data_IF_541547167967
#
_entry.id   IF_541547167967
#
_cell.length_a   1.000
_cell.length_b   1.000
_cell.length_c   1.000
_cell.angle_alpha   90.00
_cell.angle_beta   90.00
_cell.angle_gamma   90.00
#
_symmetry.space_group_name_H-M   'P 1'
#
loop_
_entity.id
_entity.type
_entity.pdbx_description
1 polymer ?
#
# COMPACT_ATOMS: atom_id res chain seq x y z
N UNK A 1 11.48 -18.32 15.82
CA UNK A 1 10.88 -17.47 16.27
C UNK A 1 9.84 -16.95 16.06
N UNK A 2 8.60 -17.10 16.98
CA UNK A 2 7.34 -17.29 16.58
C UNK A 2 6.27 -15.46 17.27
N UNK A 3 5.80 -15.33 15.78
CA UNK A 3 5.48 -13.64 15.54
C UNK A 3 4.33 -14.01 15.95
N UNK A 4 3.76 -12.57 16.52
CA UNK A 4 1.80 -12.70 16.73
C UNK A 4 1.73 -11.15 15.94
N UNK A 5 1.45 -11.25 14.55
CA UNK A 5 1.18 -10.13 13.90
C UNK A 5 -0.09 -9.67 14.24
N UNK A 6 -0.10 -8.46 14.39
CA UNK A 6 -2.08 -7.62 14.24
C UNK A 6 -2.26 -6.58 12.78
N UNK A 7 -2.67 -7.10 12.34
CA UNK A 7 -3.42 -5.87 10.82
C UNK A 7 -4.94 -5.88 11.00
N UNK A 8 -5.68 -4.75 11.17
CA UNK A 8 -6.56 -4.31 10.51
C UNK A 8 -6.84 -4.56 8.93
N UNK A 9 -5.79 -3.85 8.31
CA UNK A 9 -5.26 -4.17 6.82
C UNK A 9 -5.34 -5.41 6.34
N UNK A 10 -5.90 -5.93 6.01
CA UNK A 10 -5.74 -7.09 6.10
C UNK A 10 -6.78 -8.18 5.13
N UNK A 11 -6.39 -9.09 3.91
CA UNK A 11 -7.51 -10.06 2.64
C UNK A 11 -8.37 -10.70 3.91
N UNK A 12 -9.39 -10.87 3.79
CA UNK A 12 -10.35 -11.74 4.22
C UNK A 12 -11.51 -12.28 3.07
N UNK A 13 -11.96 -12.95 3.41
CA UNK A 13 -13.42 -13.82 2.48
C UNK A 13 -13.99 -13.28 2.20
N UNK A 14 -14.21 -11.65 2.55
CA UNK A 14 -15.34 -10.99 2.33
C UNK A 14 -14.69 -9.79 1.13
N UNK A 15 -13.54 -8.89 1.42
CA UNK A 15 -12.43 -8.53 0.65
C UNK A 15 -11.11 -8.58 0.21
N UNK A 16 -10.74 -10.16 -0.74
CA UNK A 16 -10.03 -10.49 -0.63
C UNK A 16 -8.95 -9.57 -1.91
N UNK A 17 -8.97 -8.56 -1.94
CA UNK A 17 -8.10 -7.30 -2.18
C UNK A 17 -7.41 -6.89 -0.95
N UNK A 18 -8.33 -6.28 -0.16
CA UNK A 18 -8.39 -5.21 0.98
C UNK A 18 -6.92 -5.49 1.72
N UNK A 19 -5.46 -4.79 1.45
CA UNK A 19 -4.64 -5.09 2.54
C UNK A 19 -3.50 -6.03 2.02
N UNK A 20 -3.64 -6.50 0.38
CA UNK A 20 -2.98 -7.82 0.02
C UNK A 20 -1.79 -7.77 0.19
N UNK A 21 -1.10 -6.61 0.18
CA UNK A 21 0.18 -6.40 0.28
C UNK A 21 0.87 -6.53 1.67
N UNK A 22 0.24 -6.71 2.79
CA UNK A 22 0.17 -7.13 4.15
C UNK A 22 0.33 -8.79 3.67
N UNK A 23 -0.69 -9.57 3.42
CA UNK A 23 -0.71 -11.01 3.37
C UNK A 23 0.51 -11.15 1.87
N UNK A 24 1.03 -10.49 1.54
CA UNK A 24 1.90 -11.18 0.47
C UNK A 24 3.75 -10.85 1.08
N UNK A 25 3.62 -9.80 1.78
CA UNK A 25 4.65 -9.75 3.10
C UNK A 25 4.55 -11.37 3.90
N UNK A 26 3.49 -11.31 4.75
CA UNK A 26 3.31 -11.88 5.51
C UNK A 26 3.61 -13.48 4.90
N UNK A 27 3.08 -13.90 3.52
CA UNK A 27 3.11 -14.83 3.24
C UNK A 27 4.57 -15.22 2.59
N UNK A 28 5.43 -13.94 2.20
CA UNK A 28 7.11 -14.21 1.74
C UNK A 28 7.95 -14.48 2.90
N UNK A 29 7.58 -13.99 4.13
CA UNK A 29 8.33 -14.15 5.54
C UNK A 29 8.02 -15.90 5.85
N UNK A 30 6.91 -16.55 5.86
CA UNK A 30 6.72 -17.39 6.13
C UNK A 30 7.45 -18.93 5.39
N UNK A 31 7.60 -18.44 4.00
CA UNK A 31 8.25 -18.72 3.09
C UNK A 31 9.56 -19.05 3.22
N UNK A 32 10.11 -18.23 4.31
CA UNK A 32 11.72 -18.57 4.53
C UNK A 32 12.07 -19.57 5.44
N UNK A 33 10.76 -20.05 6.04
CA UNK A 33 10.89 -21.17 6.84
C UNK A 33 11.72 -20.65 8.38
N UNK A 34 11.89 -19.54 8.73
CA UNK A 34 12.93 -18.89 9.81
C UNK A 34 11.56 -18.56 10.92
N UNK A 35 10.30 -18.09 10.46
CA UNK A 35 9.35 -17.19 11.24
C UNK A 35 8.19 -17.99 11.50
N UNK A 36 7.25 -18.54 12.34
CA UNK A 36 6.65 -19.12 12.75
C UNK A 36 5.53 -17.75 12.65
N UNK A 37 4.73 -17.58 12.14
CA UNK A 37 3.37 -16.72 12.56
C UNK A 37 1.77 -16.89 13.09
N UNK A 38 1.73 -16.19 13.74
CA UNK A 38 0.42 -16.19 14.11
C UNK A 38 -0.23 -14.72 13.56
N UNK A 39 -1.21 -15.00 12.89
CA UNK A 39 -2.25 -13.70 11.68
C UNK A 39 -3.41 -13.75 12.42
N UNK A 40 -3.47 -12.29 12.90
CA UNK A 40 -4.66 -11.75 13.81
C UNK A 40 -5.06 -10.47 12.95
N UNK A 41 -6.57 -10.28 12.29
CA UNK A 41 -6.83 -9.56 11.76
C UNK A 41 -8.32 -9.28 12.38
N UNK A 42 -8.16 -8.27 12.78
CA UNK A 42 -9.63 -7.67 13.62
C UNK A 42 -10.57 -6.91 12.87
N UNK A 43 -11.91 -7.82 13.07
CA UNK A 43 -12.82 -7.15 12.23
C UNK A 43 -14.05 -6.21 13.13
N UNK A 44 -13.75 -5.03 13.08
CA UNK A 44 -14.86 -4.17 12.83
C UNK A 44 -16.56 -4.02 12.41
N UNK A 45 -17.24 -4.58 13.38
CA UNK A 45 -18.26 -4.61 13.10
C UNK A 45 -19.49 -4.00 14.16
N UNK A 46 -20.30 -3.00 13.72
CA UNK A 46 -20.97 -2.22 14.27
C UNK A 46 -22.46 -2.82 15.12
N UNK A 47 -23.08 -1.88 16.37
CA UNK A 47 -24.14 -2.46 16.81
C UNK A 47 -25.45 -2.82 15.79
N UNK A 48 -26.15 -3.68 16.39
CA UNK A 48 -27.31 -3.51 15.69
C UNK A 48 -28.30 -2.46 15.70
N UNK A 49 -28.89 -1.49 15.24
CA UNK A 49 -29.77 -2.75 13.70
C UNK A 49 -28.23 -2.13 12.30
N UNK A 50 -27.51 -1.63 12.61
CA UNK A 50 -26.58 -0.89 11.30
C UNK A 50 -25.41 -2.24 11.01
N UNK A 51 -25.43 -3.28 11.98
CA UNK A 51 -24.60 -4.60 11.95
C UNK A 51 -25.44 -5.86 10.93
N UNK A 52 -26.98 -5.47 10.83
CA UNK A 52 -27.17 -5.92 9.96
C UNK A 52 -27.66 -5.54 8.15
N UNK A 53 -26.97 -4.38 8.21
CA UNK A 53 -26.86 -3.20 6.67
C UNK A 53 -25.72 -4.14 6.09
N UNK A 54 -25.86 -4.03 5.01
CA UNK A 54 -24.35 -3.88 3.96
C UNK A 54 -23.23 -2.53 4.39
N UNK A 55 -21.94 -3.09 4.49
CA UNK A 55 -21.42 -4.14 4.20
C UNK A 55 -20.89 -4.78 5.64
N UNK A 56 -21.49 -4.49 6.32
CA UNK A 56 -21.23 -5.19 8.36
C UNK A 56 -21.84 -6.32 8.33
N UNK A 57 -23.18 -6.61 7.55
CA UNK A 57 -23.48 -8.26 7.37
C UNK A 57 -22.68 -9.11 7.12
N UNK A 58 -22.07 -9.12 5.63
CA UNK A 58 -20.81 -9.84 5.56
C UNK A 58 -19.96 -9.74 6.31
N UNK A 59 -19.46 -8.53 6.73
CA UNK A 59 -18.48 -8.87 7.29
C UNK A 59 -18.70 -9.05 9.05
N UNK A 60 -19.32 -9.40 9.54
CA UNK A 60 -19.53 -10.26 11.02
C UNK A 60 -20.14 -11.72 10.60
N UNK A 61 -20.58 -12.17 9.24
CA UNK A 61 -20.23 -13.55 8.94
C UNK A 61 -18.90 -14.21 8.57
N UNK A 62 -18.19 -13.53 8.22
CA UNK A 62 -16.64 -13.76 8.12
C UNK A 62 -16.29 -14.55 9.58
N UNK A 63 -15.57 -16.24 9.20
CA UNK A 63 -15.21 -17.17 10.05
C UNK A 63 -14.18 -16.47 10.84
N UNK A 64 -14.28 -16.85 12.41
CA UNK A 64 -13.01 -16.51 13.62
C UNK A 64 -11.46 -16.89 12.64
N UNK A 65 -11.82 -18.46 12.05
CA UNK A 65 -10.46 -18.77 11.41
C UNK A 65 -10.81 -19.00 10.09
N UNK A 66 -9.67 -18.31 9.01
CA UNK A 66 -9.89 -19.14 7.59
C UNK A 66 -8.35 -18.92 7.25
N UNK A 67 -8.09 -19.61 5.93
CA UNK A 67 -7.01 -19.67 5.44
C UNK A 67 -7.30 -18.71 4.12
N UNK A 68 -6.15 -17.76 4.38
CA UNK A 68 -6.36 -16.93 3.32
C UNK A 68 -5.10 -16.56 2.83
N UNK A 69 -4.54 -16.77 1.77
CA UNK A 69 -3.59 -16.49 0.57
C UNK A 69 -2.47 -16.65 1.42
N UNK A 70 -2.73 -18.67 1.84
CA UNK A 70 -1.96 -19.43 2.58
C UNK A 70 -1.58 -19.55 3.96
N UNK A 71 -2.21 -18.36 4.08
CA UNK A 71 -2.11 -18.02 6.04
C UNK A 71 -3.06 -18.23 6.63
N UNK A 72 -3.22 -19.14 8.00
CA UNK A 72 -3.95 -19.17 8.94
C UNK A 72 -4.22 -18.06 9.11
N UNK A 73 -5.37 -17.77 9.48
CA UNK A 73 -5.82 -16.21 9.86
C UNK A 73 -7.47 -15.77 10.72
N UNK A 74 -6.64 -15.72 11.83
CA UNK A 74 -7.92 -15.30 13.28
C UNK A 74 -8.42 -13.89 12.84
N UNK A 75 -9.44 -13.88 13.29
CA UNK A 75 -10.71 -12.33 12.49
C UNK A 75 -11.72 -12.33 14.02
N UNK A 76 -10.96 -12.15 15.36
CA UNK A 76 -11.25 -11.47 16.41
C UNK A 76 -12.60 -10.19 15.69
N UNK A 77 -13.67 -10.27 16.46
CA UNK A 77 -14.44 -9.25 16.16
C UNK A 77 -14.85 -8.22 16.86
N UNK A 78 -14.76 -6.59 16.84
CA UNK A 78 -15.22 -5.69 17.73
C UNK A 78 -16.16 -4.71 17.34
N UNK A 79 -16.27 -4.07 18.65
CA UNK A 79 -17.66 -3.25 18.24
C UNK A 79 -16.66 -1.70 17.72
N UNK A 80 -17.88 -1.25 16.41
CA UNK A 80 -17.32 -0.87 15.51
C UNK A 80 -18.30 0.44 15.84
N UNK A 81 -18.15 1.66 15.71
CA UNK A 81 -18.77 3.06 15.75
C UNK A 81 -18.55 3.72 14.44
N UNK A 82 -18.90 3.68 13.22
CA UNK A 82 -18.80 3.89 11.86
C UNK A 82 -18.79 5.89 12.12
N UNK A 83 -18.02 6.24 11.85
CA UNK A 83 -17.59 7.90 11.54
C UNK A 83 -17.55 8.36 12.79
N UNK A 84 -17.96 7.82 13.81
CA UNK A 84 -17.49 8.48 15.17
C UNK A 84 -16.44 7.36 16.13
N UNK A 85 -15.82 8.08 16.78
CA UNK A 85 -14.76 7.11 17.61
C UNK A 85 -13.59 6.33 17.37
N UNK A 86 -13.09 6.53 16.13
CA UNK A 86 -12.14 6.33 15.34
C UNK A 86 -11.01 5.92 16.61
N UNK A 87 -10.84 6.89 17.41
CA UNK A 87 -9.49 7.47 18.03
C UNK A 87 -9.84 5.95 19.72
N UNK A 88 -11.01 5.48 19.71
CA UNK A 88 -11.59 4.70 20.50
C UNK A 88 -10.71 3.04 20.25
N UNK A 89 -10.94 3.12 18.64
CA UNK A 89 -10.94 1.58 18.26
C UNK A 89 -9.62 1.22 18.42
N UNK A 90 -8.58 1.63 19.08
CA UNK A 90 -6.93 0.77 19.64
C UNK A 90 -7.35 0.24 20.76
N UNK A 91 -8.43 0.27 21.51
CA UNK A 91 -8.71 -0.12 22.64
C UNK A 91 -9.67 -1.43 23.01
N UNK A 92 -10.75 -0.96 21.69
CA UNK A 92 -11.75 -1.76 21.51
C UNK A 92 -10.88 -3.07 21.03
N UNK A 93 -10.37 -3.26 19.55
CA UNK A 93 -9.05 -4.16 19.28
C UNK A 93 -8.43 -4.84 20.39
N UNK A 94 -7.79 -4.27 21.34
CA UNK A 94 -6.75 -5.12 22.23
C UNK A 94 -7.97 -5.11 23.32
N UNK A 95 -9.19 -5.40 23.27
CA UNK A 95 -10.31 -5.86 24.29
C UNK A 95 -10.49 -7.28 23.67
N UNK A 96 -10.76 -7.38 22.33
CA UNK A 96 -11.66 -8.19 21.60
C UNK A 96 -10.27 -9.37 21.01
N UNK A 97 -8.92 -8.83 20.90
CA UNK A 97 -8.22 -9.75 20.68
C UNK A 97 -7.43 -10.18 22.06
N UNK A 98 -7.27 -9.70 23.10
CA UNK A 98 -6.65 -10.45 24.22
C UNK A 98 -6.99 -11.57 24.74
N UNK A 99 -8.61 -12.12 25.01
CA UNK A 99 -8.51 -13.55 25.02
C UNK A 99 -8.41 -14.56 24.46
N UNK A 100 -7.98 -13.98 22.85
CA UNK A 100 -7.54 -15.09 22.38
C UNK A 100 -6.24 -15.18 22.25
N UNK A 101 -5.14 -14.07 22.07
CA UNK A 101 -4.16 -14.13 21.89
C UNK A 101 -3.21 -14.77 23.43
N UNK A 102 -3.78 -14.68 24.28
CA UNK A 102 -3.52 -14.88 26.25
C UNK A 102 -3.58 -16.28 25.81
N UNK A 103 -4.52 -17.40 25.39
CA UNK A 103 -4.66 -18.81 24.92
C UNK A 103 -3.79 -19.25 24.21
N UNK A 104 -3.72 -18.48 23.15
CA UNK A 104 -2.69 -19.13 22.04
C UNK A 104 -1.10 -18.90 22.57
N UNK A 105 -0.43 -18.07 23.37
CA UNK A 105 0.43 -17.81 23.84
C UNK A 105 1.05 -18.56 24.95
N UNK A 106 -0.38 -19.08 25.66
CA UNK A 106 0.03 -20.17 26.72
C UNK A 106 -0.15 -21.35 26.24
N UNK A 107 -0.74 -21.85 25.18
CA UNK A 107 -0.43 -22.86 23.95
C UNK A 107 0.74 -22.89 23.47
N UNK A 108 1.42 -21.62 22.96
CA UNK A 108 2.41 -21.87 22.59
C UNK A 108 2.98 -19.95 22.51
N UNK A 109 4.09 -19.83 23.29
CA UNK A 109 4.80 -18.77 23.20
C UNK A 109 4.72 -17.72 22.18
N UNK A 110 4.58 -16.71 22.20
CA UNK A 110 5.39 -15.45 21.01
C UNK A 110 6.43 -14.94 21.70
N UNK A 111 7.54 -14.52 20.60
CA UNK A 111 8.68 -14.29 20.91
C UNK A 111 8.40 -12.38 20.89
N UNK A 112 7.38 -12.24 20.12
CA UNK A 112 7.33 -10.42 19.87
C UNK A 112 5.80 -9.93 19.32
N UNK A 113 5.57 -8.66 19.43
CA UNK A 113 4.14 -8.40 19.00
C UNK A 113 4.41 -7.35 17.84
N UNK A 114 4.12 -7.54 16.77
CA UNK A 114 4.38 -6.94 15.41
C UNK A 114 2.97 -6.27 14.65
N UNK A 115 2.45 -4.89 14.47
CA UNK A 115 1.62 -3.95 14.13
C UNK A 115 1.96 -3.87 13.03
N UNK A 116 1.07 -3.97 11.77
CA UNK A 116 1.22 -4.66 10.46
C UNK A 116 0.79 -2.61 10.10
N UNK A 117 0.16 -1.96 10.59
CA UNK A 117 -0.74 -0.39 10.40
C UNK A 117 -0.64 0.22 11.35
N UNK A 118 -0.31 1.23 11.81
CA UNK A 118 0.40 2.20 12.99
C UNK A 118 -0.84 2.67 13.32
N UNK A 119 -2.01 3.07 12.83
CA UNK A 119 -2.94 3.42 14.04
C UNK A 119 -4.36 2.94 12.75
N UNK A 120 -5.37 1.74 13.45
CA UNK A 120 -5.28 1.40 15.16
C UNK A 120 -4.48 0.34 15.64
N UNK A 121 -3.51 -0.03 14.61
CA UNK A 121 -3.18 -1.48 14.92
C UNK A 121 -1.87 -1.28 16.01
N UNK A 122 -0.87 0.01 15.97
CA UNK A 122 -0.25 -0.26 16.67
C UNK A 122 -0.23 0.30 18.43
N UNK A 123 -1.11 1.22 18.98
CA UNK A 123 -2.12 1.25 19.86
C UNK A 123 -2.77 0.42 20.74
N UNK A 124 -2.79 -0.52 19.61
CA UNK A 124 -4.21 -1.93 20.32
C UNK A 124 -3.09 -2.92 20.63
N UNK A 125 -1.51 -2.76 19.54
CA UNK A 125 -0.52 -4.14 19.62
C UNK A 125 0.22 -3.54 21.08
N UNK A 126 0.45 -2.18 21.16
CA UNK A 126 1.11 -1.44 22.60
C UNK A 126 0.20 -2.49 24.05
N UNK A 127 -0.84 -2.27 23.52
CA UNK A 127 -1.82 -2.57 24.74
C UNK A 127 -1.79 -3.92 25.15
N UNK A 128 -1.47 -4.86 23.88
CA UNK A 128 -1.39 -6.32 24.12
C UNK A 128 0.01 -6.62 24.41
N UNK A 129 1.03 -6.17 23.81
CA UNK A 129 2.40 -6.58 23.63
C UNK A 129 2.73 -6.35 26.03
N UNK A 130 2.11 -5.02 26.13
CA UNK A 130 2.11 -4.59 27.52
C UNK A 130 1.96 -5.99 28.79
N UNK A 131 0.54 -6.58 28.17
CA UNK A 131 0.14 -7.49 29.27
C UNK A 131 0.23 -9.16 28.67
N UNK A 132 1.18 -9.26 27.50
CA UNK A 132 2.02 -10.30 27.36
C UNK A 132 3.50 -10.49 27.79
N UNK A 133 4.10 -9.14 28.27
CA UNK A 133 4.75 -9.22 28.46
C UNK A 133 6.50 -8.87 27.56
N UNK A 134 5.93 -8.82 25.74
CA UNK A 134 6.61 -8.69 24.91
C UNK A 134 6.88 -7.40 24.36
N UNK A 135 8.23 -7.87 23.64
CA UNK A 135 8.46 -6.41 22.65
C UNK A 135 7.90 -6.24 21.27
N UNK A 136 7.28 -5.00 20.89
CA UNK A 136 6.75 -4.48 20.04
C UNK A 136 7.11 -3.93 19.07
N UNK A 137 6.94 -4.27 17.89
CA UNK A 137 7.18 -3.40 16.56
C UNK A 137 5.92 -3.06 15.80
N UNK A 138 6.39 -1.98 15.19
CA UNK A 138 4.70 -1.09 14.44
C UNK A 138 5.59 -0.49 13.11
N UNK A 139 5.07 -1.02 12.09
CA UNK A 139 5.09 -0.96 10.79
C UNK A 139 4.37 0.56 10.38
N UNK A 140 4.35 1.85 10.28
CA UNK A 140 3.75 2.29 9.37
C UNK A 140 3.34 2.53 7.27
N UNK A 141 2.39 3.35 6.94
CA UNK A 141 2.52 3.04 5.92
C UNK A 141 1.93 4.27 4.84
N UNK A 142 1.76 5.24 5.85
CA UNK A 142 1.69 6.48 5.60
C UNK A 142 -0.08 7.12 5.52
N UNK A 143 -0.44 6.68 4.95
CA UNK A 143 -1.95 7.13 5.23
C UNK A 143 -2.51 7.29 6.78
N UNK A 144 -1.29 6.22 7.67
CA UNK A 144 -1.78 5.53 9.19
C UNK A 144 -1.16 6.94 10.07
N UNK A 145 -0.08 7.72 9.02
CA UNK A 145 0.74 8.46 9.21
C UNK A 145 0.06 10.10 8.91
N UNK A 146 -0.52 10.03 8.05
CA UNK A 146 -0.98 11.38 7.58
C UNK A 146 -2.56 12.13 7.91
N UNK A 147 -3.34 10.72 8.18
CA UNK A 147 -4.73 10.79 7.96
C UNK A 147 -4.73 10.97 10.43
N UNK A 148 -4.20 10.26 10.63
CA UNK A 148 -4.30 9.81 11.95
C UNK A 148 -3.73 10.69 13.04
N UNK A 149 -2.13 10.96 12.34
CA UNK A 149 -1.30 12.00 13.11
C UNK A 149 -2.05 13.69 12.91
N UNK A 150 -3.10 13.97 12.14
CA UNK A 150 -3.70 15.47 11.89
C UNK A 150 -4.76 15.39 13.46
N UNK A 151 -5.04 14.08 14.16
CA UNK A 151 -6.08 14.27 15.01
C UNK A 151 -5.48 13.80 16.54
N UNK A 152 -5.41 15.27 17.47
CA UNK A 152 -4.69 14.63 18.53
C UNK A 152 -4.73 13.49 19.56
N UNK A 153 -5.93 13.02 19.76
CA UNK A 153 -6.01 11.77 20.47
C UNK A 153 -5.67 10.71 19.83
N UNK A 154 -5.62 10.57 18.66
CA UNK A 154 -4.87 9.90 18.30
C UNK A 154 -3.39 9.61 17.61
N UNK A 155 -3.06 11.03 17.70
CA UNK A 155 -1.35 11.12 17.71
C UNK A 155 -0.89 10.99 19.22
N UNK A 156 -1.43 11.31 19.78
CA UNK A 156 -1.05 11.09 21.94
C UNK A 156 -0.94 9.62 21.47
N UNK A 157 -2.10 8.70 21.02
CA UNK A 157 -1.84 7.09 21.25
C UNK A 157 -0.78 6.58 20.29
N UNK A 158 -0.82 7.53 19.01
CA UNK A 158 0.44 6.68 18.27
C UNK A 158 1.98 7.01 18.72
N UNK A 159 1.73 8.42 19.61
CA UNK A 159 3.18 9.07 20.43
C UNK A 159 3.54 7.72 21.73
N UNK A 160 2.34 7.18 22.19
CA UNK A 160 2.61 6.60 23.52
C UNK A 160 3.17 4.94 22.68
N UNK A 161 2.40 4.43 21.55
CA UNK A 161 3.16 3.33 21.38
C UNK A 161 4.20 3.45 20.81
N UNK A 162 4.38 4.33 19.81
CA UNK A 162 6.18 4.39 19.64
C UNK A 162 7.11 4.76 20.40
N UNK A 163 6.66 5.01 21.45
CA UNK A 163 7.77 5.09 23.03
C UNK A 163 7.89 4.08 23.37
N UNK A 164 6.77 3.05 23.46
CA UNK A 164 6.83 1.67 24.20
C UNK A 164 7.19 0.79 22.82
N UNK A 165 7.22 0.98 21.60
CA UNK A 165 7.99 -0.03 20.64
C UNK A 165 9.64 -0.26 20.78
N UNK A 166 9.63 -1.24 20.77
CA UNK A 166 11.66 -1.49 20.75
C UNK A 166 11.74 -1.40 19.55
N UNK A 167 11.19 -0.81 18.06
CA UNK A 167 11.32 -0.67 16.69
C UNK A 167 10.51 -0.29 15.77
N UNK A 168 10.34 0.88 14.57
CA UNK A 168 9.32 0.93 14.50
C UNK A 168 9.49 0.66 12.97
N UNK A 169 8.89 0.84 11.68
CA UNK A 169 9.69 0.93 10.36
C UNK A 169 8.65 1.83 9.60
N UNK A 170 8.95 2.28 8.81
CA UNK A 170 8.67 3.56 7.63
C UNK A 170 9.03 2.94 6.37
N UNK A 171 7.44 3.26 5.27
CA UNK A 171 8.15 2.78 4.09
C UNK A 171 8.66 3.39 2.98
N UNK A 172 9.41 4.75 3.47
CA UNK A 172 10.17 5.61 2.50
C UNK A 172 10.94 6.33 3.80
N UNK A 173 12.27 7.73 3.17
CA UNK A 173 12.47 8.10 4.14
C UNK A 173 11.68 9.14 4.63
N UNK A 174 10.75 9.95 3.50
CA UNK A 174 9.57 11.06 3.52
C UNK A 174 8.91 10.18 4.71
N UNK A 175 8.16 9.37 4.53
CA UNK A 175 7.71 9.07 5.55
C UNK A 175 7.79 9.10 7.32
N UNK A 176 9.79 8.46 7.13
CA UNK A 176 10.47 8.59 8.52
C UNK A 176 9.80 10.15 8.67
N UNK A 177 10.47 10.75 8.47
CA UNK A 177 10.75 12.07 8.52
C UNK A 177 9.61 12.75 9.41
N UNK A 178 8.28 12.27 8.14
CA UNK A 178 7.13 12.66 8.96
C UNK A 178 6.53 11.98 9.94
N UNK A 179 7.03 10.99 10.57
CA UNK A 179 7.09 10.24 12.14
C UNK A 179 7.59 11.00 12.85
N UNK A 180 8.98 11.66 12.61
CA UNK A 180 10.11 12.44 13.43
C UNK A 180 9.13 13.98 13.53
N UNK A 181 9.10 14.01 12.76
CA UNK A 181 8.25 15.49 12.52
C UNK A 181 6.82 15.34 13.74
N UNK A 182 5.77 14.61 13.57
CA UNK A 182 5.30 13.89 14.50
C UNK A 182 5.62 14.15 16.20
N UNK A 183 7.20 13.79 16.48
CA UNK A 183 7.51 13.60 17.48
C UNK A 183 7.61 11.89 18.15
N UNK A 184 7.39 11.34 17.14
CA UNK A 184 8.49 9.45 16.96
C UNK A 184 9.77 9.35 16.77
N UNK A 185 10.18 8.52 17.90
CA UNK A 185 11.65 8.75 18.28
C UNK A 185 12.83 8.34 17.21
N UNK A 186 13.40 9.16 16.71
CA UNK A 186 13.99 8.59 15.46
C UNK A 186 14.99 7.38 15.48
N UNK A 187 15.55 7.53 16.46
CA UNK A 187 16.60 6.22 16.80
C UNK A 187 16.13 4.95 16.51
N UNK A 188 14.89 5.02 16.23
CA UNK A 188 13.96 3.55 16.39
C UNK A 188 13.41 3.28 15.24
N UNK A 189 13.32 4.58 14.23
CA UNK A 189 12.81 4.01 12.97
C UNK A 189 13.82 3.61 12.27
N UNK A 190 13.36 2.49 11.39
CA UNK A 190 13.93 2.15 10.14
C UNK A 190 13.45 2.32 8.97
N UNK A 191 13.91 2.18 7.58
CA UNK A 191 13.94 1.89 6.80
C UNK A 191 13.24 0.99 5.91
N UNK A 192 11.84 0.41 6.05
CA UNK A 192 11.25 -0.88 5.21
C UNK A 192 10.08 -0.58 4.16
N UNK A 193 11.27 -0.68 2.79
CA UNK A 193 10.30 -0.45 1.75
C UNK A 193 9.33 -1.70 1.36
N UNK A 194 8.19 -1.68 0.62
CA UNK A 194 7.59 -2.12 0.40
C UNK A 194 7.97 -3.50 -0.78
N UNK A 195 7.33 -4.83 -0.43
CA UNK A 195 7.93 -5.97 -1.47
C UNK A 195 7.11 -5.66 -2.99
N UNK A 196 7.62 -6.27 -4.52
CA UNK A 196 6.96 -6.56 -5.51
C UNK A 196 7.00 -7.53 -6.39
N UNK A 197 6.45 -8.32 -6.70
CA UNK A 197 6.30 -9.29 -7.04
C UNK A 197 6.52 -9.37 -8.64
N UNK A 198 7.86 -9.68 -8.60
CA UNK A 198 8.19 -9.33 -10.18
C UNK A 198 7.83 -10.19 -11.16
N UNK A 199 7.72 -11.73 -10.65
CA UNK A 199 6.98 -12.27 -11.77
C UNK A 199 5.77 -12.27 -12.28
N UNK A 200 4.97 -11.04 -11.67
CA UNK A 200 3.95 -10.79 -12.15
C UNK A 200 4.08 -9.27 -13.25
N UNK A 201 5.06 -8.66 -12.23
CA UNK A 201 4.94 -6.84 -12.72
C UNK A 201 6.49 -7.29 -13.48
N UNK A 202 6.33 -7.25 -14.87
CA UNK A 202 7.66 -7.09 -15.49
C UNK A 202 7.18 -6.34 -16.91
N UNK A 203 8.40 -5.56 -17.78
CA UNK A 203 8.42 -5.34 -18.89
C UNK A 203 7.49 -6.45 -20.18
N UNK A 204 6.36 -6.28 -20.49
CA UNK A 204 5.57 -6.84 -21.41
C UNK A 204 5.45 -5.75 -22.59
N UNK A 205 6.25 -6.68 -23.78
CA UNK A 205 6.47 -5.81 -25.06
C UNK A 205 5.25 -4.35 -25.38
N UNK A 206 4.96 -3.35 -25.57
CA UNK A 206 3.89 -2.41 -25.52
C UNK A 206 2.84 -2.90 -26.40
N UNK A 207 3.30 -3.06 -27.42
CA UNK A 207 2.46 -3.28 -28.75
C UNK A 207 1.74 -4.57 -28.37
N UNK A 208 2.41 -5.24 -28.03
CA UNK A 208 1.83 -6.80 -27.31
C UNK A 208 0.60 -6.86 -26.29
N UNK A 209 1.16 -6.35 -25.34
CA UNK A 209 -0.07 -5.50 -24.22
C UNK A 209 -0.74 -4.84 -24.70
N UNK A 210 -0.81 -3.56 -25.83
CA UNK A 210 -1.87 -3.22 -26.52
C UNK A 210 -2.74 -4.46 -27.04
N UNK A 211 -2.42 -5.11 -28.07
CA UNK A 211 -3.39 -6.15 -28.09
C UNK A 211 -4.09 -7.21 -27.82
N UNK A 212 -3.18 -7.71 -26.26
CA UNK A 212 -3.75 -8.25 -25.69
C UNK A 212 -5.25 -7.68 -24.72
N UNK A 213 -4.60 -6.29 -24.33
CA UNK A 213 -6.09 -5.86 -23.53
C UNK A 213 -7.29 -5.18 -24.78
N UNK A 214 -6.77 -5.04 -25.71
CA UNK A 214 -7.83 -4.41 -26.72
C UNK A 214 -8.66 -5.81 -27.03
N UNK A 215 -8.42 -6.90 -27.21
CA UNK A 215 -9.27 -7.50 -27.60
C UNK A 215 -9.76 -8.30 -26.33
N UNK A 216 -9.91 -7.58 -25.09
CA UNK A 216 -10.60 -8.16 -23.64
C UNK A 216 -11.85 -7.34 -23.93
N UNK A 217 -12.93 -8.09 -23.81
CA UNK A 217 -14.22 -7.48 -24.06
C UNK A 217 -14.69 -6.47 -22.85
N UNK A 218 -13.73 -6.47 -21.92
CA UNK A 218 -14.02 -5.67 -20.76
C UNK A 218 -13.04 -4.84 -20.62
N UNK A 219 -12.13 -4.84 -21.12
CA UNK A 219 -10.62 -3.95 -20.98
C UNK A 219 -10.80 -2.62 -22.31
N UNK A 220 -11.28 -3.37 -23.35
CA UNK A 220 -11.20 -2.40 -24.33
C UNK A 220 -10.80 -1.11 -24.98
N UNK A 221 -9.41 -1.03 -24.53
CA UNK A 221 -8.36 0.03 -24.62
C UNK A 221 -7.87 0.67 -25.86
N UNK A 222 -7.44 1.43 -26.68
CA UNK A 222 -7.42 2.00 -27.64
C UNK A 222 -5.97 1.22 -28.18
N UNK A 223 -5.76 0.94 -29.29
CA UNK A 223 -4.35 0.47 -29.98
C UNK A 223 -3.87 1.18 -30.17
N UNK A 224 -4.16 2.83 -30.76
CA UNK A 224 -3.25 3.78 -31.20
C UNK A 224 -3.61 4.91 -30.25
N UNK A 225 -2.04 5.65 -30.31
CA UNK A 225 -1.79 6.76 -30.13
C UNK A 225 -1.43 7.32 -28.79
N UNK A 226 -0.90 8.08 -27.76
CA UNK A 226 -0.60 8.26 -26.61
C UNK A 226 -1.71 7.42 -25.69
N UNK A 227 -1.13 6.35 -24.72
CA UNK A 227 -1.97 6.01 -23.55
C UNK A 227 -1.29 6.20 -22.40
N UNK A 228 -2.51 7.22 -21.41
CA UNK A 228 -2.25 7.35 -20.18
C UNK A 228 -3.11 6.10 -19.42
N UNK A 229 -2.31 5.95 -18.05
CA UNK A 229 -3.03 4.72 -17.17
C UNK A 229 -3.12 5.58 -15.61
N UNK A 230 -3.90 5.48 -15.06
CA UNK A 230 -4.03 5.80 -13.39
C UNK A 230 -5.23 4.98 -12.84
N UNK A 231 -3.93 4.14 -12.10
CA UNK A 231 -4.34 2.84 -11.37
C UNK A 231 -4.78 3.42 -9.65
N UNK A 232 -6.15 2.99 -9.43
CA UNK A 232 -6.73 2.96 -7.93
C UNK A 232 -7.60 3.68 -7.94
N UNK A 233 -8.09 3.45 -6.37
CA UNK A 233 -9.52 3.88 -6.46
C UNK A 233 -9.99 5.24 -6.72
N UNK A 234 -11.15 5.28 -7.35
CA UNK A 234 -11.90 7.00 -7.80
C UNK A 234 -12.15 7.37 -6.74
N UNK A 235 -11.53 8.37 -5.91
CA UNK A 235 -11.66 9.19 -4.44
C UNK A 235 -10.77 10.23 -4.81
N UNK A 236 -11.48 11.39 -3.96
CA UNK A 236 -10.50 12.72 -4.08
C UNK A 236 -9.01 13.03 -4.08
N UNK A 237 -8.67 12.11 -3.22
CA UNK A 237 -7.29 11.97 -2.83
C UNK A 237 -6.43 11.84 -3.97
N UNK A 238 -7.27 10.80 -5.13
CA UNK A 238 -6.13 10.28 -5.88
C UNK A 238 -5.77 10.81 -7.17
N UNK A 239 -6.77 12.43 -7.03
CA UNK A 239 -6.34 13.35 -8.41
C UNK A 239 -6.94 13.04 -9.86
N UNK A 240 -7.83 12.11 -10.11
CA UNK A 240 -8.19 11.65 -11.37
C UNK A 240 -8.75 12.65 -12.20
N UNK A 241 -9.46 13.42 -11.73
CA UNK A 241 -10.28 14.71 -12.16
C UNK A 241 -8.86 15.58 -12.78
N UNK A 242 -7.87 15.69 -12.45
CA UNK A 242 -6.57 16.52 -12.45
C UNK A 242 -6.05 16.21 -13.67
N UNK A 243 -6.27 14.52 -14.23
CA UNK A 243 -5.46 14.10 -15.49
C UNK A 243 -6.53 14.43 -16.68
N UNK A 244 -7.84 14.04 -15.97
CA UNK A 244 -8.88 14.47 -17.05
C UNK A 244 -8.96 15.75 -17.73
N UNK A 245 -8.51 16.97 -16.59
CA UNK A 245 -8.32 18.02 -17.09
C UNK A 245 -6.88 18.51 -17.73
N UNK A 246 -5.85 17.77 -17.69
CA UNK A 246 -5.18 17.76 -18.49
C UNK A 246 -4.87 17.10 -20.27
N UNK A 247 -5.86 16.31 -20.29
CA UNK A 247 -6.35 15.90 -21.06
C UNK A 247 -6.91 16.77 -22.30
N UNK A 248 -7.24 17.91 -21.70
CA UNK A 248 -7.46 19.74 -23.16
C UNK A 248 -6.69 19.79 -23.71
N UNK A 249 -5.04 19.82 -22.89
CA UNK A 249 -3.60 20.33 -23.31
C UNK A 249 -3.15 19.04 -24.29
N UNK A 250 -3.55 17.81 -24.00
CA UNK A 250 -3.17 16.48 -24.78
C UNK A 250 -3.91 16.06 -25.85
N UNK A 251 -4.45 17.12 -26.77
CA UNK A 251 -5.45 16.62 -28.11
C UNK A 251 -5.30 14.29 -28.40
N UNK A 252 -4.15 14.54 -28.52
CA UNK A 252 -3.95 13.13 -29.21
C UNK A 252 -3.60 11.76 -27.95
N UNK A 253 -3.66 12.69 -26.56
CA UNK A 253 -3.64 11.21 -25.40
C UNK A 253 -5.29 10.85 -25.20
N UNK A 254 -5.00 9.88 -24.80
CA UNK A 254 -6.17 8.87 -23.91
C UNK A 254 -6.37 8.76 -22.95
N UNK A 255 -6.75 8.33 -21.94
CA UNK A 255 -7.03 7.67 -20.47
C UNK A 255 -7.49 6.69 -20.05
N UNK A 256 -6.83 6.05 -19.72
CA UNK A 256 -8.08 4.55 -19.33
C UNK A 256 -7.39 4.84 -17.28
N UNK A 257 -8.71 4.90 -16.77
CA UNK A 257 -8.99 4.65 -15.29
C UNK A 257 -9.32 3.76 -14.96
N UNK A 258 -8.01 2.42 -13.87
CA UNK A 258 -8.11 1.48 -13.44
C UNK A 258 -8.54 1.05 -12.37
N UNK A 259 -9.69 1.26 -11.69
CA UNK A 259 -10.18 1.36 -10.45
C UNK A 259 -12.36 1.39 -10.05
N UNK A 260 -12.46 1.50 -9.39
CA UNK A 260 -13.43 2.05 -8.44
C UNK A 260 -13.64 2.83 -7.66
N UNK A 261 -15.11 3.80 -7.35
CA UNK A 261 -14.86 4.63 -6.04
C UNK A 261 -15.71 5.57 -6.27
N UNK A 262 -16.24 6.45 -5.60
CA UNK A 262 -17.39 7.27 -4.98
C UNK A 262 -17.17 8.53 -6.18
N UNK A 263 -16.22 8.86 -6.60
CA UNK A 263 -15.71 9.38 -7.55
C UNK A 263 -16.34 9.53 -8.93
N UNK A 264 -16.77 7.93 -9.67
CA UNK A 264 -16.54 7.73 -10.68
C UNK A 264 -17.91 8.61 -11.74
N UNK A 265 -19.00 8.89 -11.03
CA UNK A 265 -19.89 10.00 -11.27
C UNK A 265 -19.26 11.14 -11.46
N UNK A 266 -18.89 11.48 -10.67
CA UNK A 266 -18.45 12.90 -11.27
C UNK A 266 -17.79 13.16 -12.10
N UNK A 267 -16.63 12.04 -12.12
CA UNK A 267 -15.33 12.12 -13.44
C UNK A 267 -16.14 11.95 -14.36
N UNK A 268 -17.27 11.09 -14.85
CA UNK A 268 -17.73 10.93 -16.08
C UNK A 268 -18.21 12.25 -16.44
N UNK A 269 -19.37 12.98 -15.66
CA UNK A 269 -19.72 14.63 -16.00
C UNK A 269 -18.83 15.35 -15.92
N UNK A 270 -17.30 15.28 -15.52
CA UNK A 270 -16.14 16.04 -15.47
C UNK A 270 -15.52 15.81 -17.28
N UNK A 271 -15.52 14.98 -17.50
CA UNK A 271 -14.67 14.53 -18.99
C UNK A 271 -15.69 15.26 -20.13
N UNK A 272 -17.36 14.48 -19.76
CA UNK A 272 -18.38 15.33 -20.79
C UNK A 272 -17.74 16.68 -20.80
N UNK A 273 -18.41 16.87 -19.54
CA UNK A 273 -17.91 18.99 -19.36
C UNK A 273 -17.05 19.41 -20.38
N UNK A 274 -15.84 19.13 -20.23
CA UNK A 274 -14.73 19.31 -20.73
C UNK A 274 -14.75 18.90 -22.24
N UNK A 275 -15.60 17.92 -22.80
CA UNK A 275 -15.43 17.50 -24.22
C UNK A 275 -14.77 16.40 -24.09
N UNK A 276 -14.05 15.88 -23.42
CA UNK A 276 -12.81 14.61 -23.80
C UNK A 276 -13.61 13.28 -23.15
N UNK A 277 -14.68 12.84 -23.32
CA UNK A 277 -15.18 11.98 -22.79
C UNK A 277 -14.79 10.80 -23.68
N UNK A 278 -14.79 10.68 -25.25
CA UNK A 278 -14.28 9.68 -25.59
C UNK A 278 -13.25 9.45 -25.80
N UNK A 279 -12.21 10.21 -24.73
CA UNK A 279 -10.88 9.75 -24.56
C UNK A 279 -10.61 9.53 -22.99
N UNK A 280 -11.67 9.40 -22.74
CA UNK A 280 -11.60 8.35 -21.44
C UNK A 280 -12.51 7.25 -20.98
N UNK A 281 -11.66 6.27 -20.98
CA UNK A 281 -11.80 5.17 -20.40
C UNK A 281 -12.11 4.62 -19.00
N UNK A 282 -13.52 4.04 -18.52
CA UNK A 282 -13.98 3.63 -16.97
C UNK A 282 -12.98 2.19 -16.96
N UNK A 283 -12.16 1.75 -16.86
CA UNK A 283 -12.01 0.68 -16.92
C UNK A 283 -12.82 -0.29 -15.41
N UNK A 284 -13.18 0.35 -14.65
CA UNK A 284 -13.69 -0.47 -13.07
C UNK A 284 -12.40 -1.84 -12.96
N UNK A 285 -13.29 -2.17 -11.67
CA UNK A 285 -12.36 -3.09 -11.01
C UNK A 285 -11.83 -3.93 -11.77
N UNK A 286 -10.40 -4.10 -11.94
CA UNK A 286 -9.72 -4.75 -13.26
C UNK A 286 -8.86 -6.21 -12.01
N UNK A 287 -9.04 -7.00 -12.18
CA UNK A 287 -8.33 -8.33 -11.62
C UNK A 287 -6.93 -8.10 -11.62
N UNK A 288 -6.26 -7.89 -10.38
CA UNK A 288 -4.68 -7.94 -10.11
C UNK A 288 -3.99 -9.11 -11.33
N UNK A 289 -4.42 -9.84 -12.06
CA UNK A 289 -3.56 -10.89 -12.68
C UNK A 289 -3.24 -9.66 -14.41
N UNK A 290 -4.50 -8.48 -14.33
CA UNK A 290 -4.32 -7.87 -15.86
C UNK A 290 -3.70 -6.66 -15.50
N UNK A 291 -3.35 -6.19 -14.74
CA UNK A 291 -3.29 -5.24 -13.89
C UNK A 291 -1.91 -5.36 -14.75
N UNK A 292 -1.12 -5.80 -14.75
CA UNK A 292 0.51 -5.71 -15.36
C UNK A 292 0.48 -5.07 -16.80
N UNK A 293 -0.40 -6.13 -17.59
CA UNK A 293 -0.80 -5.47 -18.93
C UNK A 293 -1.36 -4.52 -19.45
N UNK A 294 -2.09 -4.05 -18.55
CA UNK A 294 -2.78 -2.83 -18.62
C UNK A 294 -2.30 -1.75 -18.15
N UNK A 295 -0.85 -1.75 -17.61
CA UNK A 295 0.44 -1.11 -16.88
C UNK A 295 0.95 -0.97 -18.39
N UNK A 296 1.45 -2.13 -18.83
CA UNK A 296 2.67 -2.53 -20.09
C UNK A 296 2.01 -1.31 -20.91
N UNK A 297 1.03 -1.64 -21.48
CA UNK A 297 -0.01 -0.52 -22.78
C UNK A 297 0.13 0.32 -22.70
N UNK A 298 0.30 1.11 -21.34
CA UNK A 298 0.17 2.70 -21.57
C UNK A 298 1.90 3.11 -21.46
N UNK A 299 1.73 4.39 -22.42
CA UNK A 299 3.26 5.24 -22.20
C UNK A 299 3.71 6.20 -21.28
N UNK A 300 2.68 6.33 -20.29
CA UNK A 300 2.75 6.94 -19.02
C UNK A 300 1.69 6.67 -18.02
N UNK A 301 1.91 6.23 -16.91
CA UNK A 301 1.58 6.18 -15.54
C UNK A 301 1.22 7.48 -14.86
N UNK A 302 -0.28 7.97 -14.80
CA UNK A 302 -0.48 8.95 -14.04
C UNK A 302 -1.35 8.81 -12.87
N UNK A 303 -0.38 9.27 -11.59
CA UNK A 303 -1.32 9.49 -10.42
C UNK A 303 -0.75 10.89 -9.61
N UNK A 304 -1.58 11.72 -9.91
CA UNK A 304 -1.56 13.50 -8.94
C UNK A 304 -1.88 12.96 -7.26
N UNK A 305 -1.95 11.87 -6.80
CA UNK A 305 -2.14 11.43 -5.11
C UNK A 305 -1.69 13.20 -4.70
N UNK A 306 -3.08 13.44 -3.58
CA UNK A 306 -2.44 14.55 -2.73
C UNK A 306 -1.70 13.59 -1.23
N UNK A 307 -1.53 12.49 -1.04
CA UNK A 307 -1.03 12.04 0.11
C UNK A 307 -0.63 10.67 -0.14
N UNK A 308 0.49 10.36 -0.10
CA UNK A 308 1.31 8.62 -0.22
C UNK A 308 2.25 8.54 0.30
N UNK A 309 2.70 7.21 1.08
CA UNK A 309 3.74 6.92 1.97
C UNK A 309 4.56 6.82 0.84
N UNK A 310 5.08 5.27 0.33
CA UNK A 310 5.48 4.60 -0.90
C UNK A 310 4.00 4.02 -1.44
N UNK A 311 3.53 4.53 -2.68
CA UNK A 311 2.49 3.76 -3.61
C UNK A 311 2.98 2.43 -4.38
N UNK A 312 2.20 1.69 -3.92
CA UNK A 312 2.99 0.09 -4.92
C UNK A 312 2.55 0.15 -6.06
N UNK A 313 1.60 0.97 -6.55
CA UNK A 313 1.15 1.47 -7.84
C UNK A 313 2.57 1.73 -8.64
N UNK A 314 3.20 2.75 -8.18
CA UNK A 314 4.28 3.32 -8.70
C UNK A 314 5.62 2.88 -9.06
N UNK A 315 5.61 1.51 -7.82
CA UNK A 315 6.61 0.84 -7.91
C UNK A 315 6.17 -0.51 -9.12
N UNK A 316 5.26 -1.12 -9.19
CA UNK A 316 4.05 -1.48 -10.28
C UNK A 316 4.23 -1.31 -11.17
N UNK A 317 4.17 0.07 -11.57
CA UNK A 317 4.08 1.10 -12.81
C UNK A 317 5.59 0.78 -13.85
N UNK A 318 6.73 1.44 -13.00
CA UNK A 318 8.11 1.20 -13.10
C UNK A 318 8.46 -0.44 -13.50
N UNK A 319 8.15 -1.43 -12.71
CA UNK A 319 8.62 -2.67 -12.67
C UNK A 319 7.50 -3.07 -14.25
N UNK A 320 6.75 -2.70 -14.43
CA UNK A 320 6.05 -2.71 -16.09
C UNK A 320 6.67 -2.01 -17.31
N UNK A 321 7.74 -1.34 -16.75
CA UNK A 321 8.43 -0.36 -17.55
C UNK A 321 7.77 0.79 -18.63
N UNK A 322 6.65 1.18 -17.21
CA UNK A 322 6.10 2.34 -17.62
C UNK A 322 6.40 3.30 -16.79
N UNK A 323 7.10 4.82 -17.42
CA UNK A 323 7.74 5.61 -17.05
C UNK A 323 6.24 6.38 -15.83
N UNK A 324 6.59 7.24 -14.55
CA UNK A 324 5.38 7.66 -13.80
C UNK A 324 5.58 9.01 -13.64
N UNK A 325 3.86 10.30 -13.75
CA UNK A 325 4.09 11.76 -14.00
C UNK A 325 3.70 11.12 -12.26
N UNK A 326 4.01 11.98 -11.01
CA UNK A 326 3.73 11.85 -10.08
C UNK A 326 3.88 13.11 -8.83
N UNK A 327 3.34 13.54 -8.22
CA UNK A 327 3.41 14.83 -7.66
C UNK A 327 4.55 14.45 -6.10
N UNK A 328 5.19 14.98 -5.89
CA UNK A 328 6.52 15.54 -4.67
C UNK A 328 6.10 15.27 -3.59
N UNK A 329 5.41 14.22 -2.93
CA UNK A 329 4.89 13.56 -1.96
C UNK A 329 5.18 12.12 -1.49
N UNK A 330 5.83 11.87 0.04
CA UNK A 330 5.94 10.74 0.14
C UNK A 330 7.77 10.04 -0.74
N UNK A 331 7.66 8.98 -0.67
CA UNK A 331 8.85 8.18 -1.22
C UNK A 331 8.84 8.74 -2.74
N UNK A 332 8.09 9.74 -3.18
CA UNK A 332 8.43 9.99 -4.55
C UNK A 332 10.37 9.94 -5.07
N UNK A 333 10.54 10.86 -4.45
CA UNK A 333 12.19 10.94 -5.14
C UNK A 333 13.04 10.04 -4.83
N UNK A 334 12.41 8.59 -4.04
CA UNK A 334 13.42 7.73 -4.01
C UNK A 334 12.89 6.79 -4.92
N UNK A 335 11.87 6.70 -5.84
CA UNK A 335 11.85 5.96 -7.10
C UNK A 335 12.07 6.95 -8.35
N UNK A 336 11.73 8.03 -8.05
CA UNK A 336 11.91 9.06 -10.01
C UNK A 336 13.12 9.61 -9.72
N UNK A 337 14.49 9.29 -9.53
CA UNK A 337 15.81 9.60 -9.45
C UNK A 337 16.24 9.99 -10.33
N UNK A 338 15.62 9.47 -11.46
CA UNK A 338 16.15 10.51 -13.06
C UNK A 338 15.20 10.39 -13.77
N UNK A 339 15.14 11.09 -15.36
CA UNK A 339 14.20 11.28 -16.27
C UNK A 339 14.28 10.12 -16.73
N UNK A 340 14.35 9.10 -16.89
CA UNK A 340 14.24 7.65 -17.63
C UNK A 340 12.67 6.97 -16.62
N UNK A 341 12.97 7.28 -14.83
CA UNK A 341 11.64 6.71 -14.47
C UNK A 341 10.50 7.39 -14.51
N UNK A 342 10.85 9.09 -15.04
CA UNK A 342 9.39 9.33 -15.32
C UNK A 342 9.58 11.02 -14.94
N UNK A 343 8.67 12.08 -14.14
CA UNK A 343 8.81 13.25 -13.68
C UNK A 343 7.83 13.67 -12.72
N UNK A 344 8.69 14.14 -11.59
CA UNK A 344 7.83 14.80 -10.42
C UNK A 344 6.97 16.04 -10.69
N UNK A 345 6.09 16.06 -10.31
CA UNK A 345 5.08 17.07 -11.57
C UNK A 345 3.74 18.07 -10.55
N UNK A 346 3.79 19.34 -9.97
CA UNK A 346 2.81 19.78 -9.40
C UNK A 346 1.60 19.68 -9.50
N UNK A 347 0.57 18.89 -8.47
CA UNK A 347 -0.68 18.84 -8.73
C UNK A 347 -1.72 20.01 -9.40
N UNK A 348 -1.44 20.25 -10.78
CA UNK A 348 -2.01 21.14 -11.42
C UNK A 348 -2.02 20.55 -12.82
N UNK A 349 -3.63 20.89 -13.72
CA UNK A 349 -3.41 19.94 -14.92
C UNK A 349 -1.87 20.42 -16.25
N UNK A 350 -1.96 21.68 -15.83
CA UNK A 350 -0.64 22.56 -16.83
C UNK A 350 0.46 21.15 -16.52
N UNK A 351 0.77 21.05 -15.07
CA UNK A 351 2.32 20.56 -14.74
C UNK A 351 2.52 19.39 -15.14
N UNK A 352 1.11 18.26 -15.42
CA UNK A 352 1.04 17.24 -15.31
C UNK A 352 1.07 16.95 -17.25
N UNK A 353 0.50 17.75 -17.47
CA UNK A 353 0.22 17.80 -19.22
C UNK A 353 1.74 17.92 -20.08
N UNK A 354 2.71 19.21 -18.95
CA UNK A 354 3.91 19.24 -19.81
C UNK A 354 4.91 18.08 -19.91
N UNK A 355 4.96 17.64 -18.05
CA UNK A 355 5.69 16.40 -17.53
C UNK A 355 5.12 15.11 -18.76
N UNK A 356 3.66 14.97 -18.83
CA UNK A 356 3.87 14.03 -20.13
C UNK A 356 4.56 14.04 -21.40
N UNK A 357 3.92 15.47 -22.40
CA UNK A 357 4.40 15.80 -23.29
C UNK A 357 6.23 15.75 -23.04
N UNK A 358 6.53 15.81 -22.14
CA UNK A 358 7.80 15.47 -21.63
C UNK A 358 8.24 14.32 -22.00
N UNK A 359 7.80 13.30 -21.64
CA UNK A 359 8.40 11.77 -21.81
C UNK A 359 7.89 10.99 -23.11
N UNK A 360 6.45 11.58 -23.63
CA UNK A 360 6.31 11.21 -24.93
C UNK A 360 6.94 12.31 -26.43
N UNK A 361 7.51 12.41 -25.92
CA UNK A 361 8.69 13.64 -26.53
C UNK A 361 10.00 12.69 -26.88
N UNK A 362 10.50 12.35 -25.98
CA UNK A 362 11.56 11.60 -25.83
C UNK A 362 11.46 9.94 -24.48
N UNK A 363 10.55 8.96 -25.61
CA UNK A 363 10.17 8.01 -24.23
C UNK A 363 11.01 7.20 -24.07
N UNK A 364 11.56 6.77 -22.36
CA UNK A 364 12.36 6.15 -22.30
C UNK A 364 12.33 4.65 -22.25
N UNK A 365 13.35 3.60 -22.41
CA UNK A 365 12.73 1.95 -23.21
C UNK A 365 12.27 1.81 -21.57
N UNK A 366 11.40 0.12 -21.91
CA UNK A 366 10.86 -0.12 -20.52
C UNK A 366 11.91 -0.83 -19.52
N UNK A 367 12.89 -1.26 -20.35
CA UNK A 367 14.09 -2.17 -20.05
C UNK A 367 14.51 -0.68 -18.68
N UNK A 368 14.75 0.25 -19.32
CA UNK A 368 15.81 1.63 -18.28
C UNK A 368 14.43 1.41 -17.30
N UNK A 369 13.37 1.72 -17.30
CA UNK A 369 11.93 2.21 -16.75
C UNK A 369 12.53 1.35 -15.08
N UNK A 370 12.63 0.06 -16.12
CA UNK A 370 11.84 -1.05 -14.47
C UNK A 370 13.39 -1.51 -13.97
N UNK A 371 14.29 -1.02 -14.41
CA UNK A 371 15.86 -1.11 -13.47
C UNK A 371 15.93 -0.47 -12.37
N UNK A 372 14.55 1.26 -12.00
CA UNK A 372 15.02 1.84 -11.06
C UNK A 372 14.09 0.83 -10.02
N UNK A 373 13.37 0.32 -9.90
CA UNK A 373 12.70 -1.00 -9.40
C UNK A 373 13.40 -2.06 -8.70
N UNK A 374 14.44 -2.42 -9.76
CA UNK A 374 15.20 -3.85 -9.06
C UNK A 374 15.38 -4.60 -8.19
N UNK A 375 15.75 -3.22 -6.92
CA UNK A 375 15.76 -3.32 -5.86
C UNK A 375 14.53 -4.14 -5.14
N UNK A 376 13.08 -3.75 -5.82
CA UNK A 376 11.92 -4.40 -4.62
C UNK A 376 11.93 -5.61 -5.02
N UNK A 377 11.69 -6.47 -4.27
CA UNK A 377 11.00 -7.90 -4.20
C UNK A 377 10.70 -8.19 -3.18
N UNK A 378 9.06 -9.37 -3.06
CA UNK A 378 8.95 -10.14 -1.46
C UNK A 378 9.99 -10.49 -0.92
N UNK A 379 10.88 -11.08 -1.30
CA UNK A 379 12.05 -11.87 -1.10
C UNK A 379 12.80 -11.01 -0.08
N UNK A 380 13.42 -9.84 -0.73
CA UNK A 380 14.28 -8.71 -0.18
C UNK A 380 13.46 -8.31 1.26
N UNK A 381 11.72 -7.87 0.77
CA UNK A 381 11.19 -7.21 1.95
C UNK A 381 11.19 -8.29 2.90
N UNK A 382 11.32 -9.81 3.11
CA UNK A 382 10.50 -10.59 3.86
C UNK A 382 12.07 -10.72 4.93
N UNK A 383 13.29 -10.67 3.94
CA UNK A 383 14.47 -10.75 4.40
C UNK A 383 14.83 -9.64 5.48
N UNK A 384 14.83 -8.05 5.05
CA UNK A 384 14.92 -7.09 6.01
C UNK A 384 14.35 -6.90 7.35
N UNK A 385 12.32 -7.35 7.37
CA UNK A 385 11.85 -7.31 8.39
C UNK A 385 11.77 -8.71 9.37
N UNK A 386 12.78 -10.05 8.68
CA UNK A 386 13.24 -10.66 9.59
C UNK A 386 14.40 -10.14 10.64
N UNK A 387 15.22 -9.77 9.51
CA UNK A 387 16.67 -9.51 10.47
C UNK A 387 15.94 -8.07 11.52
N UNK A 388 15.47 -7.48 10.85
CA UNK A 388 14.77 -6.06 12.12
C UNK A 388 14.10 -6.92 13.38
N UNK A 389 13.48 -7.84 13.21
CA UNK A 389 13.00 -9.06 14.80
C UNK A 389 13.77 -9.46 15.11
N UNK A 390 15.13 -10.27 14.60
CA UNK A 390 15.77 -10.57 14.87
C UNK A 390 17.01 -9.57 15.64
N UNK A 391 16.94 -8.29 15.47
CA UNK A 391 17.75 -7.25 16.16
C UNK A 391 17.07 -6.85 17.29
N UNK A 392 16.00 -6.60 17.25
CA UNK A 392 15.12 -6.26 18.29
C UNK A 392 14.69 -7.92 19.01
N UNK A 393 14.70 -8.67 19.03
CA UNK A 393 15.13 -9.89 20.51
C UNK A 393 16.27 -10.07 20.71
N UNK A 394 17.39 -9.35 20.48
CA UNK A 394 18.80 -9.27 21.07
C UNK A 394 19.50 -10.23 19.95
N UNK A 395 19.17 -10.13 18.59
CA UNK A 395 20.54 -10.97 17.76
C UNK A 395 21.69 -10.09 18.17
N UNK A 396 22.78 -10.22 17.12
CA UNK A 396 24.29 -9.99 17.18
C UNK A 396 24.01 -8.18 16.57
N UNK A 397 23.91 -7.23 16.82
CA UNK A 397 24.46 -5.51 16.41
C UNK A 397 25.39 -5.82 15.39
N UNK A 398 24.43 -6.56 13.73
CA UNK A 398 25.57 -6.74 12.81
C UNK A 398 25.27 -5.15 12.57
N UNK A 399 26.10 -4.19 12.49
CA UNK A 399 26.49 -2.66 12.19
C UNK A 399 26.33 -2.48 10.69
N UNK A 400 25.48 -2.74 9.92
CA UNK A 400 25.19 -2.26 8.53
C UNK A 400 25.14 -0.75 8.19
N UNK A 401 26.10 -0.16 8.30
CA UNK A 401 25.94 1.27 7.75
C UNK A 401 25.31 1.53 6.81
N UNK A 402 24.32 2.44 6.44
CA UNK A 402 23.66 2.80 5.52
C UNK A 402 23.98 2.38 3.92
N UNK A 403 25.38 2.57 3.87
CA UNK A 403 26.09 1.56 2.75
C UNK A 403 25.79 0.28 2.22
N UNK A 404 25.71 -0.39 2.96
CA UNK A 404 26.03 -1.87 2.78
C UNK A 404 24.57 -2.82 2.32
N UNK A 405 23.39 -1.86 3.10
CA UNK A 405 21.68 -2.08 2.31
C UNK A 405 21.59 -1.98 1.11
N UNK A 406 22.41 -1.58 0.49
CA UNK A 406 22.41 -0.93 -1.09
C UNK A 406 23.50 -2.42 -2.05
N UNK A 407 24.07 -3.01 -1.53
CA UNK A 407 25.16 -3.67 -2.31
C UNK A 407 24.88 -5.35 -2.17
N UNK A 408 23.91 -5.62 -1.27
CA UNK A 408 23.13 -6.96 -1.60
C UNK A 408 21.99 -7.45 -2.70
N UNK A 409 22.76 -6.88 -4.04
CA UNK A 409 21.58 -6.69 -5.14
C UNK A 409 22.81 -6.43 -6.26
N UNK A 410 23.81 -6.84 -6.71
CA UNK A 410 24.27 -6.85 -7.68
C UNK A 410 24.61 -7.97 -8.22
N UNK A 411 24.32 -8.55 -9.39
CA UNK A 411 24.64 -9.98 -9.82
C UNK A 411 26.20 -10.13 -10.29
#
# INVERSE_FOLDING_TARGET
>A
MHILSIATLFPNPVKPSFGVFVGNQMRAVVARGEVQLTMVSPIGVPLWPLSMREPYSRLKAIPEVSDVVGLCVHYPKFTLFPKVGGDTNPGRIAHAVLPLVRRLHAEKPFDLVDAQFFFPDGPAAAIIARELGLPLTIKSRGADIHFWGQRPRALEQMREAANQAAGLLAVSEALREDMIALGMPADRIQIHYTGLDREKFHPIERGAARALVSAMPNLQIWSEGPLLVTPGALIPRKGQGLVIEALTRLPEARLALAGAGEDEARLKAMAKRLGVEDRVHFLGLIDHELLPHVMCAADVLVLPSASEGLANVWIEGLACGTPIVIPDIGGAREIVSDESAGRIAARTPEAIASAVEDILAAPPSQADVAEHVSRFSWGVNAENIVHFWKNVLGGPKEDHGPEQMLEVGRP
#
